data_IF_186752246032
#
_entry.id   IF_186752246032
#
_cell.length_a   1.000
_cell.length_b   1.000
_cell.length_c   1.000
_cell.angle_alpha   90.00
_cell.angle_beta   90.00
_cell.angle_gamma   90.00
#
_symmetry.space_group_name_H-M   'P 1'
#
loop_
_entity.id
_entity.type
_entity.pdbx_description
1 polymer ?
#
# COMPACT_ATOMS: atom_id res chain seq x y z
N UNK A 1 3.89 14.90 7.33
CA UNK A 1 2.85 14.60 6.57
C UNK A 1 3.08 16.39 5.65
N UNK A 2 2.46 15.94 4.18
CA UNK A 2 2.60 16.80 3.69
C UNK A 2 1.30 18.26 3.27
N UNK A 3 1.39 19.07 2.94
CA UNK A 3 0.60 20.04 2.83
C UNK A 3 0.53 20.97 1.85
N UNK A 4 -0.66 21.57 1.10
CA UNK A 4 -0.31 21.96 -0.59
C UNK A 4 -1.76 23.01 0.18
N UNK A 5 -1.61 24.44 -0.10
CA UNK A 5 -2.09 25.65 -0.55
C UNK A 5 -2.19 26.39 -1.79
N UNK A 6 -3.21 26.24 -2.44
CA UNK A 6 -3.27 26.63 -3.62
C UNK A 6 -4.40 27.47 -4.53
N UNK A 7 -4.58 28.87 -5.17
CA UNK A 7 -5.54 29.81 -5.71
C UNK A 7 -5.53 29.68 -6.62
N UNK A 8 -6.85 29.18 -7.41
CA UNK A 8 -6.96 29.01 -8.89
C UNK A 8 -8.19 29.69 -9.28
N UNK A 9 -7.90 29.81 -10.47
CA UNK A 9 -8.84 31.07 -11.06
C UNK A 9 -9.86 30.19 -11.85
N UNK A 10 -10.86 30.50 -11.37
CA UNK A 10 -12.20 29.51 -12.44
C UNK A 10 -12.15 28.32 -11.58
N UNK A 11 -12.31 27.70 -10.58
CA UNK A 11 -11.61 26.41 -10.14
C UNK A 11 -13.07 25.34 -10.32
N UNK A 12 -12.67 24.02 -11.13
CA UNK A 12 -14.14 22.97 -11.63
C UNK A 12 -14.15 21.89 -10.74
N UNK A 13 -14.55 21.07 -10.51
CA UNK A 13 -14.47 20.00 -9.70
C UNK A 13 -15.46 18.99 -10.13
N UNK A 14 -15.37 17.97 -10.24
CA UNK A 14 -15.96 16.65 -10.32
C UNK A 14 -17.66 16.44 -9.96
N UNK A 15 -17.69 17.01 -8.61
CA UNK A 15 -18.70 17.13 -8.10
C UNK A 15 -19.35 18.09 -7.14
N UNK A 16 -20.32 18.41 -6.77
CA UNK A 16 -21.05 19.68 -5.40
C UNK A 16 -20.10 19.60 -4.39
N UNK A 17 -19.60 18.22 -3.31
CA UNK A 17 -18.83 17.98 -2.73
C UNK A 17 -17.56 19.16 -2.75
N UNK A 18 -17.32 18.82 -4.18
CA UNK A 18 -15.63 19.85 -4.58
C UNK A 18 -14.56 19.48 -4.05
N UNK A 19 -14.58 17.78 -3.99
CA UNK A 19 -13.31 16.94 -3.17
C UNK A 19 -11.99 16.75 -4.16
N UNK A 20 -12.65 16.59 -5.72
CA UNK A 20 -11.56 16.42 -6.59
C UNK A 20 -11.55 17.55 -7.54
N UNK A 21 -10.36 18.22 -7.22
CA UNK A 21 -10.34 19.42 -8.31
C UNK A 21 -9.89 18.82 -9.99
N UNK A 22 -10.68 19.38 -11.44
CA UNK A 22 -10.43 18.85 -12.34
C UNK A 22 -9.73 19.58 -13.45
N UNK A 23 -9.90 21.23 -13.06
CA UNK A 23 -9.18 22.36 -13.52
C UNK A 23 -7.86 21.71 -13.99
N UNK A 24 -7.63 22.35 -15.73
CA UNK A 24 -6.04 21.82 -16.57
C UNK A 24 -5.41 22.59 -15.90
N UNK A 25 -3.96 22.14 -15.75
CA UNK A 25 -3.06 23.27 -15.43
C UNK A 25 -2.73 24.51 -15.62
N UNK A 26 -2.71 24.35 -17.23
CA UNK A 26 -2.61 25.69 -17.68
C UNK A 26 -3.71 26.72 -17.56
N UNK A 27 -4.89 26.30 -16.68
CA UNK A 27 -5.77 27.01 -16.64
C UNK A 27 -5.69 27.62 -15.13
N UNK A 28 -4.70 27.50 -14.33
CA UNK A 28 -5.12 27.47 -13.00
C UNK A 28 -4.51 29.14 -12.66
N UNK A 29 -3.88 30.00 -13.71
CA UNK A 29 -3.90 31.24 -13.74
C UNK A 29 -2.82 31.51 -12.65
N UNK A 30 -2.23 30.81 -12.31
CA UNK A 30 -0.76 30.35 -11.51
C UNK A 30 0.32 29.59 -12.03
N UNK A 31 1.67 29.27 -11.54
CA UNK A 31 2.66 28.28 -12.09
C UNK A 31 3.06 28.19 -10.81
N UNK A 32 3.46 26.55 -10.04
CA UNK A 32 4.08 26.03 -9.03
C UNK A 32 5.37 25.79 -9.44
N UNK A 33 6.11 26.31 -9.76
CA UNK A 33 7.87 25.75 -9.99
C UNK A 33 8.71 25.57 -8.43
N UNK A 34 8.93 24.33 -8.34
CA UNK A 34 9.75 23.75 -7.00
C UNK A 34 11.41 24.44 -7.29
N UNK A 35 11.25 25.39 -6.47
CA UNK A 35 13.43 25.57 -6.48
C UNK A 35 14.24 23.91 -6.15
N UNK A 36 15.12 24.32 -7.05
CA UNK A 36 15.88 23.14 -6.95
C UNK A 36 16.45 23.11 -5.19
N UNK A 37 16.59 24.50 -4.75
CA UNK A 37 17.41 24.61 -3.11
C UNK A 37 15.95 23.69 -2.05
N UNK A 38 14.53 23.48 -2.93
CA UNK A 38 13.49 22.90 -1.30
C UNK A 38 13.86 21.59 -2.10
N UNK A 39 14.09 21.15 -3.57
CA UNK A 39 14.17 19.92 -3.89
C UNK A 39 15.42 18.93 -2.97
N UNK A 40 16.70 19.62 -2.90
CA UNK A 40 17.34 19.02 -2.53
C UNK A 40 17.64 19.20 -0.80
N UNK A 41 16.51 20.46 -0.08
CA UNK A 41 16.32 19.66 1.44
C UNK A 41 15.40 18.79 1.44
N UNK A 42 14.34 18.08 0.80
CA UNK A 42 13.94 17.39 0.63
C UNK A 42 14.18 16.46 0.20
N UNK A 43 15.24 15.72 -0.44
CA UNK A 43 16.27 14.65 -0.63
C UNK A 43 16.74 14.31 0.56
N UNK A 44 17.39 15.64 0.80
CA UNK A 44 18.45 15.34 2.40
C UNK A 44 17.58 14.95 3.60
N UNK A 45 16.30 15.72 3.95
CA UNK A 45 15.75 15.36 5.52
C UNK A 45 14.86 14.88 5.05
N UNK A 46 14.29 14.35 4.04
CA UNK A 46 12.72 13.69 4.36
C UNK A 46 13.22 11.90 4.62
N UNK A 47 14.43 11.37 4.21
CA UNK A 47 14.26 10.24 3.47
C UNK A 47 14.04 9.35 2.69
N UNK A 48 12.98 9.54 2.29
CA UNK A 48 12.10 9.53 0.88
C UNK A 48 13.60 8.84 -0.28
N UNK A 49 14.22 8.87 -0.44
CA UNK A 49 15.18 8.35 -0.93
C UNK A 49 15.63 6.97 -1.00
N UNK A 50 15.44 6.74 0.98
CA UNK A 50 16.23 5.55 1.28
C UNK A 50 14.73 4.59 1.04
N UNK A 51 13.78 4.81 1.72
CA UNK A 51 12.86 4.33 1.26
C UNK A 51 12.45 4.01 -0.19
N UNK A 52 12.06 4.69 -1.32
CA UNK A 52 12.35 4.19 -2.46
C UNK A 52 13.34 3.08 -2.62
N UNK A 53 14.65 3.27 -2.34
CA UNK A 53 15.50 2.23 -2.37
C UNK A 53 14.92 0.80 -1.63
N UNK A 54 14.57 1.35 -0.36
CA UNK A 54 14.23 -0.11 0.27
C UNK A 54 12.84 -0.85 -0.58
N UNK A 55 12.17 0.23 -0.84
CA UNK A 55 11.04 -0.47 -1.76
C UNK A 55 11.26 -1.34 -2.77
N UNK A 56 12.16 -0.90 -3.76
CA UNK A 56 12.55 -1.58 -4.98
C UNK A 56 13.48 -2.91 -4.33
N UNK A 57 14.11 -2.94 -3.39
CA UNK A 57 14.96 -4.30 -3.11
C UNK A 57 13.69 -4.85 -2.13
N UNK A 58 12.67 -4.81 -1.79
CA UNK A 58 11.57 -5.48 -1.19
C UNK A 58 10.92 -6.59 -2.70
N UNK A 59 10.94 -5.25 -3.71
CA UNK A 59 9.77 -5.96 -4.96
C UNK A 59 11.22 -7.29 -5.75
N UNK A 60 12.55 -6.29 -6.08
CA UNK A 60 13.54 -7.40 -6.20
C UNK A 60 13.64 -8.83 -5.49
N UNK A 61 13.58 -8.53 -4.24
CA UNK A 61 13.33 -9.70 -3.29
C UNK A 61 12.40 -10.38 -2.99
N UNK A 62 11.03 -9.54 -3.82
CA UNK A 62 9.63 -11.11 -3.69
C UNK A 62 9.63 -11.16 -4.73
N UNK A 63 9.78 -10.85 -6.00
CA UNK A 63 10.25 -11.38 -7.19
C UNK A 63 11.19 -12.63 -7.54
N UNK A 64 11.99 -12.38 -7.07
CA UNK A 64 13.11 -13.51 -6.47
C UNK A 64 12.55 -14.56 -5.22
N UNK A 65 11.67 -14.36 -4.32
CA UNK A 65 10.87 -15.61 -3.74
C UNK A 65 9.66 -16.11 -4.57
N UNK A 66 9.45 -15.94 -5.88
CA UNK A 66 8.25 -15.84 -6.67
C UNK A 66 9.38 -17.14 -8.03
N UNK A 67 10.51 -17.37 -7.76
CA UNK A 67 11.23 -18.48 -8.45
C UNK A 67 11.80 -19.34 -8.07
N UNK A 68 11.94 -19.13 -6.45
CA UNK A 68 11.81 -20.30 -5.45
C UNK A 68 10.98 -21.13 -5.53
N UNK A 69 11.06 -22.11 -6.64
CA UNK A 69 9.56 -23.14 -6.84
C UNK A 69 9.71 -24.09 -5.86
N UNK A 70 8.76 -23.84 -5.12
CA UNK A 70 8.06 -24.45 -4.50
C UNK A 70 6.64 -24.23 -3.71
N UNK A 71 5.73 -24.44 -4.58
CA UNK A 71 4.26 -24.74 -3.50
C UNK A 71 4.35 -24.94 -2.01
N UNK A 72 4.52 -24.28 -1.18
CA UNK A 72 4.44 -25.29 -0.12
C UNK A 72 3.14 -24.92 0.37
N UNK A 73 2.29 -26.05 0.62
CA UNK A 73 0.53 -26.26 0.71
C UNK A 73 0.66 -25.96 2.18
N UNK A 74 1.26 -25.57 2.77
CA UNK A 74 1.34 -25.53 4.34
C UNK A 74 2.31 -24.02 5.08
N UNK A 75 0.90 -23.48 5.78
CA UNK A 75 1.57 -21.73 5.88
C UNK A 75 2.34 -22.49 7.37
N UNK A 76 3.59 -22.78 7.28
CA UNK A 76 4.07 -22.95 8.87
C UNK A 76 4.19 -22.23 9.85
N UNK A 77 4.36 -20.73 9.13
CA UNK A 77 4.45 -19.64 10.05
C UNK A 77 3.33 -19.14 10.84
N UNK A 78 2.45 -19.75 11.58
CA UNK A 78 1.52 -19.41 12.68
C UNK A 78 1.59 -19.95 13.58
N UNK A 79 1.68 -20.32 14.67
CA UNK A 79 2.04 -21.22 15.44
C UNK A 79 0.58 -21.45 16.21
N UNK A 80 -0.26 -20.46 16.08
CA UNK A 80 -1.77 -20.66 16.62
C UNK A 80 -2.81 -21.18 15.43
N UNK A 81 -2.51 -21.28 13.84
CA UNK A 81 -3.75 -21.53 13.13
C UNK A 81 -3.47 -23.41 13.23
N UNK A 82 -4.83 -23.55 13.59
CA UNK A 82 -5.04 -24.99 13.28
C UNK A 82 -5.90 -25.08 11.63
N UNK A 83 -4.90 -25.58 10.61
CA UNK A 83 -5.15 -25.90 9.70
C UNK A 83 -6.13 -26.99 9.49
N UNK A 84 -7.30 -26.97 8.49
CA UNK A 84 -7.82 -27.79 8.31
C UNK A 84 -7.37 -28.68 7.50
N UNK A 85 -7.62 -30.20 6.87
CA UNK A 85 -7.01 -30.79 6.00
C UNK A 85 -6.67 -30.27 4.68
N UNK A 86 -8.31 -29.55 3.80
CA UNK A 86 -8.28 -29.24 2.82
C UNK A 86 -8.24 -27.36 2.31
N UNK A 87 -7.46 -26.57 3.88
CA UNK A 87 -6.92 -25.36 3.44
C UNK A 87 -5.78 -25.33 2.66
N UNK A 88 -5.98 -24.03 1.55
CA UNK A 88 -4.61 -23.90 0.59
C UNK A 88 -5.23 -25.11 -0.99
N UNK A 89 -5.97 -26.08 -0.23
CA UNK A 89 -5.71 -27.32 -1.76
C UNK A 89 -7.14 -26.84 -2.43
N UNK A 90 -7.00 -27.43 -3.39
CA UNK A 90 -7.97 -27.49 -4.47
C UNK A 90 -9.95 -27.15 -4.13
N UNK A 91 -9.88 -28.03 -2.86
CA UNK A 91 -11.34 -27.95 -1.98
C UNK A 91 -11.41 -26.58 -0.72
N UNK A 92 -10.32 -25.74 -1.04
CA UNK A 92 -10.07 -24.80 0.08
C UNK A 92 -12.00 -23.38 -0.43
N UNK A 93 -12.50 -23.47 -1.34
CA UNK A 93 -13.24 -23.13 -1.68
C UNK A 93 -14.82 -23.30 -0.67
N UNK A 94 -14.38 -24.40 -0.15
CA UNK A 94 -15.12 -25.22 0.91
C UNK A 94 -14.98 -24.90 2.87
N UNK A 95 -13.81 -24.37 2.85
CA UNK A 95 -13.14 -23.83 3.84
C UNK A 95 -13.65 -22.69 4.46
N UNK A 96 -13.57 -22.43 5.78
CA UNK A 96 -14.31 -20.85 6.43
C UNK A 96 -12.88 -20.33 7.43
N UNK A 97 -12.51 -18.97 7.00
CA UNK A 97 -11.67 -18.96 7.89
C UNK A 97 -12.62 -18.05 9.13
N UNK A 98 -12.02 -18.28 10.26
CA UNK A 98 -12.36 -17.76 11.25
C UNK A 98 -11.60 -16.98 12.42
N UNK A 99 -12.18 -15.70 12.29
CA UNK A 99 -10.52 -14.62 12.66
C UNK A 99 -11.22 -14.37 14.41
N UNK A 100 -10.60 -14.59 15.65
CA UNK A 100 -10.90 -14.63 16.51
C UNK A 100 -9.80 -13.78 17.23
N UNK A 101 -10.62 -12.64 18.33
CA UNK A 101 -9.83 -11.25 18.92
C UNK A 101 -8.86 -12.20 20.25
N UNK A 102 -7.63 -12.99 20.04
CA UNK A 102 -7.04 -13.62 21.42
C UNK A 102 -6.52 -14.96 21.74
N UNK A 103 -5.66 -15.76 22.02
CA UNK A 103 -5.15 -16.77 22.20
C UNK A 103 -5.57 -17.44 22.96
N UNK A 104 -6.91 -16.81 24.09
CA UNK A 104 -8.15 -17.59 24.27
C UNK A 104 -9.06 -19.06 23.44
N UNK A 105 -9.24 -18.41 22.20
CA UNK A 105 -10.19 -18.93 21.35
C UNK A 105 -9.89 -20.49 20.82
N UNK A 106 -9.31 -21.69 21.06
CA UNK A 106 -9.48 -22.70 20.73
C UNK A 106 -9.90 -23.39 20.97
N UNK A 107 -10.81 -23.72 21.73
CA UNK A 107 -11.64 -24.87 22.76
C UNK A 107 -13.26 -25.28 21.78
N UNK A 108 -13.89 -24.40 21.06
CA UNK A 108 -14.97 -24.51 20.33
C UNK A 108 -14.87 -24.11 19.46
N UNK A 109 -14.65 -25.17 18.22
CA UNK A 109 -15.14 -25.35 16.70
C UNK A 109 -15.05 -27.02 16.04
#
# INVERSE_FOLDING_TARGET
MGFCYALIDNPTFDSQTKETLTTRKSSFGSKCELSEDFLKKVEIESGVVESLLELENIMLNRDLKKTDGSKEDRDTGIPELEDVLYAGGSESHECTLILTEGDSTKVLL
#
